data_IF_811015351912
#
_entry.id   IF_811015351912
#
_cell.length_a   1.000
_cell.length_b   1.000
_cell.length_c   1.000
_cell.angle_alpha   90.00
_cell.angle_beta   90.00
_cell.angle_gamma   90.00
#
_symmetry.space_group_name_H-M   'P 1'
#
loop_
_entity.id
_entity.type
_entity.pdbx_description
1 polymer ?
#
# COMPACT_ATOMS: atom_id res chain seq x y z
N UNK A 1 -35.41 1.17 8.78
CA UNK A 1 -34.37 0.45 9.24
C UNK A 1 -33.50 1.67 9.80
N UNK A 2 -33.42 0.91 11.62
CA UNK A 2 -32.27 1.95 11.75
C UNK A 2 -30.83 1.95 11.30
N UNK A 3 -30.05 3.03 11.24
CA UNK A 3 -28.24 2.29 10.79
C UNK A 3 -27.76 1.46 11.50
N UNK A 4 -28.41 1.16 12.86
CA UNK A 4 -27.81 0.25 13.92
C UNK A 4 -28.34 -1.21 13.50
N UNK A 5 -29.89 -0.84 12.73
CA UNK A 5 -30.43 -2.41 12.01
C UNK A 5 -29.57 -2.43 10.85
N UNK A 6 -29.11 -1.62 10.09
CA UNK A 6 -28.47 -1.97 8.66
C UNK A 6 -27.12 -2.80 8.84
N UNK A 7 -26.16 -2.35 9.83
CA UNK A 7 -25.13 -3.16 10.43
C UNK A 7 -25.04 -4.20 10.67
N UNK A 8 -25.90 -4.67 11.21
CA UNK A 8 -26.19 -6.12 11.78
C UNK A 8 -26.77 -7.30 10.71
N UNK A 9 -28.07 -6.95 9.54
CA UNK A 9 -28.30 -7.37 8.79
C UNK A 9 -27.19 -8.29 7.91
N UNK A 10 -27.47 -9.55 7.84
CA UNK A 10 -26.35 -10.46 7.23
C UNK A 10 -25.93 -10.08 6.04
N UNK A 11 -25.04 -10.40 5.98
CA UNK A 11 -23.98 -10.17 4.19
C UNK A 11 -24.51 -11.11 3.61
N UNK A 12 -24.25 -11.09 2.42
CA UNK A 12 -24.75 -12.82 1.08
C UNK A 12 -23.56 -13.63 0.78
N UNK A 13 -22.43 -12.67 1.48
CA UNK A 13 -21.39 -13.53 1.44
C UNK A 13 -20.27 -13.07 2.55
N UNK A 14 -19.96 -13.66 2.99
CA UNK A 14 -18.91 -13.61 4.79
C UNK A 14 -17.64 -13.14 4.11
N UNK A 15 -17.02 -11.98 4.66
CA UNK A 15 -15.31 -11.59 4.56
C UNK A 15 -14.39 -12.69 5.36
N UNK A 16 -13.79 -13.17 4.63
CA UNK A 16 -13.17 -13.66 4.74
C UNK A 16 -11.74 -12.92 5.12
N UNK A 17 -10.67 -13.24 6.41
CA UNK A 17 -9.70 -12.44 6.60
C UNK A 17 -8.50 -13.33 6.67
N UNK A 18 -7.25 -13.11 5.31
CA UNK A 18 -6.35 -13.42 4.99
C UNK A 18 -5.48 -12.50 5.87
N UNK A 19 -3.83 -12.84 5.79
CA UNK A 19 -2.56 -12.18 5.39
C UNK A 19 -1.46 -12.51 5.00
N UNK A 20 -0.69 -11.80 4.89
CA UNK A 20 0.65 -12.12 4.29
C UNK A 20 1.99 -11.76 5.02
N UNK A 21 3.06 -12.32 4.84
CA UNK A 21 4.35 -12.54 5.36
C UNK A 21 4.41 -12.35 3.59
N UNK A 22 5.70 -11.22 3.74
CA UNK A 22 6.31 -10.54 2.31
C UNK A 22 7.98 -11.00 2.66
N UNK A 23 8.39 -12.21 2.14
CA UNK A 23 9.48 -12.70 2.63
C UNK A 23 10.68 -12.28 1.84
N UNK A 24 11.69 -10.89 2.04
CA UNK A 24 12.53 -10.01 1.49
C UNK A 24 13.30 -10.81 1.09
N UNK A 25 13.76 -10.73 -1.12
CA UNK A 25 15.07 -11.52 -1.45
C UNK A 25 15.27 -10.49 -2.38
N UNK A 26 17.24 -10.81 -2.60
CA UNK A 26 17.50 -9.96 -3.26
C UNK A 26 17.40 -10.33 -4.54
N UNK A 27 17.08 -8.84 -5.29
CA UNK A 27 16.42 -9.31 -7.16
C UNK A 27 17.28 -9.47 -7.93
N UNK A 28 18.64 -9.27 -7.69
CA UNK A 28 20.43 -9.26 -8.44
C UNK A 28 20.37 -8.20 -9.30
N UNK A 29 19.67 -7.27 -9.12
CA UNK A 29 19.91 -5.30 -9.46
C UNK A 29 20.53 -4.73 -8.28
N UNK A 30 21.29 -3.78 -8.73
CA UNK A 30 21.90 -2.54 -8.35
C UNK A 30 22.19 -1.65 -9.09
N UNK A 31 21.95 -0.64 -8.15
CA UNK A 31 22.26 1.20 -8.96
C UNK A 31 23.53 1.91 -8.21
N UNK A 32 24.16 2.59 -9.31
CA UNK A 32 24.98 3.65 -8.45
C UNK A 32 24.90 4.57 -8.94
N UNK A 33 24.01 5.25 -10.08
CA UNK A 33 23.45 6.13 -10.73
C UNK A 33 21.91 6.19 -10.69
N UNK A 34 21.49 7.52 -11.46
CA UNK A 34 19.98 7.68 -11.51
C UNK A 34 19.41 6.98 -12.78
N UNK A 35 20.50 6.63 -13.73
CA UNK A 35 20.75 5.81 -15.06
C UNK A 35 20.40 4.57 -14.78
N UNK A 36 21.18 4.06 -13.87
CA UNK A 36 21.11 2.55 -13.37
C UNK A 36 19.39 2.43 -12.50
N UNK A 37 19.37 3.39 -11.63
CA UNK A 37 18.26 2.97 -10.90
C UNK A 37 16.99 3.26 -11.65
N UNK A 38 17.08 3.74 -12.45
CA UNK A 38 15.80 4.00 -13.95
C UNK A 38 16.11 2.41 -14.50
N UNK A 39 17.12 2.05 -15.26
CA UNK A 39 17.13 0.54 -15.62
C UNK A 39 16.77 -0.55 -14.63
N UNK A 40 17.23 -0.09 -13.52
CA UNK A 40 17.06 -1.27 -12.49
C UNK A 40 15.23 -1.20 -12.00
N UNK A 41 14.69 -0.16 -11.98
CA UNK A 41 12.60 -0.01 -11.74
C UNK A 41 12.74 -0.33 -12.79
N UNK A 42 12.84 -0.25 -14.70
CA UNK A 42 12.24 -0.92 -15.46
C UNK A 42 12.50 -2.74 -15.51
N UNK A 43 13.59 -2.88 -15.05
CA UNK A 43 13.73 -4.66 -15.21
C UNK A 43 12.85 -5.38 -14.27
N UNK A 44 12.55 -4.58 -12.75
CA UNK A 44 12.51 -5.16 -11.91
C UNK A 44 10.82 -5.49 -11.51
N UNK A 45 10.67 -6.86 -11.35
CA UNK A 45 9.39 -7.31 -11.24
C UNK A 45 8.07 -5.95 -10.68
N UNK A 46 6.98 -6.22 -10.21
CA UNK A 46 5.95 -5.73 -9.68
C UNK A 46 6.20 -5.41 -8.20
N UNK A 47 6.84 -7.01 -7.71
CA UNK A 47 6.40 -7.05 -6.22
C UNK A 47 8.24 -6.02 -5.46
N UNK A 48 9.03 -5.96 -6.39
CA UNK A 48 10.04 -5.21 -6.08
C UNK A 48 9.77 -3.49 -5.97
N UNK A 49 8.76 -3.12 -6.51
CA UNK A 49 8.22 -1.90 -7.12
C UNK A 49 7.48 -2.04 -5.57
N UNK A 50 6.09 -2.79 -4.88
CA UNK A 50 5.49 -2.76 -4.32
C UNK A 50 6.39 -2.86 -2.64
N UNK A 51 7.59 -3.41 -2.95
CA UNK A 51 8.84 -3.59 -1.44
C UNK A 51 9.33 -2.64 -1.45
N UNK A 52 9.95 -1.98 -2.02
CA UNK A 52 10.30 -0.47 -2.08
C UNK A 52 9.55 1.02 -2.05
N UNK A 53 8.08 1.05 -2.35
CA UNK A 53 7.24 2.03 -1.97
C UNK A 53 6.39 1.67 -1.20
N UNK A 54 5.55 0.32 -1.40
CA UNK A 54 4.49 -0.05 -0.39
C UNK A 54 4.52 -0.56 1.20
N UNK A 55 5.80 -1.56 1.37
CA UNK A 55 6.08 -2.11 2.18
C UNK A 55 6.54 -1.15 3.38
N UNK A 56 7.50 0.27 3.05
CA UNK A 56 7.50 0.73 4.44
C UNK A 56 6.56 1.18 5.14
N UNK A 57 5.23 1.18 5.03
CA UNK A 57 4.35 0.91 6.10
C UNK A 57 4.39 -0.11 7.16
N UNK A 58 5.15 -1.08 6.63
CA UNK A 58 5.28 -2.30 8.29
C UNK A 58 5.99 -1.03 9.01
N UNK A 59 5.94 -0.85 10.20
CA UNK A 59 7.00 -0.74 11.04
C UNK A 59 8.52 -1.54 11.23
N UNK A 60 8.30 -3.15 11.01
CA UNK A 60 9.28 -4.03 10.71
C UNK A 60 10.39 -3.26 9.39
N UNK A 61 9.40 -2.08 8.19
CA UNK A 61 10.25 -1.65 7.45
C UNK A 61 10.60 -0.31 7.68
N UNK A 62 11.47 -0.12 8.20
CA UNK A 62 11.53 1.74 9.08
C UNK A 62 12.28 2.44 7.47
N UNK A 63 11.69 3.60 7.38
CA UNK A 63 12.06 4.70 6.52
C UNK A 63 12.01 6.27 7.51
N UNK A 64 12.68 7.44 7.18
CA UNK A 64 12.17 8.49 8.37
C UNK A 64 10.92 9.15 7.44
N UNK A 65 10.16 9.91 8.57
CA UNK A 65 8.60 10.57 8.24
C UNK A 65 8.52 11.55 7.05
N UNK A 66 9.61 12.37 6.52
CA UNK A 66 9.58 12.83 5.57
C UNK A 66 9.95 12.39 4.18
N UNK A 67 10.10 10.81 4.00
CA UNK A 67 10.52 9.92 2.96
C UNK A 67 9.91 9.11 3.04
N UNK A 68 8.97 8.70 2.55
CA UNK A 68 8.09 7.42 2.44
C UNK A 68 8.49 6.20 1.62
N UNK A 69 9.54 6.26 1.02
CA UNK A 69 10.29 4.89 0.13
C UNK A 69 11.34 4.73 0.01
N UNK A 70 12.12 3.65 -0.45
CA UNK A 70 13.19 3.59 -0.35
C UNK A 70 13.97 4.09 -1.51
N UNK A 71 13.58 4.64 -2.22
CA UNK A 71 13.88 4.99 -3.85
C UNK A 71 14.58 6.68 -2.78
N UNK A 72 13.40 7.29 -2.82
CA UNK A 72 13.73 8.66 -1.87
C UNK A 72 14.88 8.82 -1.18
N UNK A 73 14.92 7.95 -0.01
CA UNK A 73 15.60 7.44 0.99
C UNK A 73 17.28 7.62 0.55
N UNK A 74 16.97 6.75 -0.65
CA UNK A 74 18.88 6.58 -0.80
C UNK A 74 19.17 7.73 -2.39
N UNK A 75 18.05 8.01 -2.86
CA UNK A 75 18.62 9.18 -3.56
C UNK A 75 19.12 10.93 -2.69
N UNK A 76 18.36 10.53 -1.32
CA UNK A 76 18.42 11.75 -0.81
C UNK A 76 20.05 11.41 0.34
N UNK A 77 20.42 10.28 0.64
CA UNK A 77 21.33 9.73 1.33
C UNK A 77 22.59 9.72 0.61
N UNK A 78 22.79 8.93 -0.53
CA UNK A 78 23.62 8.54 -1.08
C UNK A 78 24.11 9.36 -2.45
N UNK A 79 23.41 10.48 -3.57
CA UNK A 79 23.39 11.08 -4.06
C UNK A 79 22.92 12.41 -4.02
N UNK A 80 22.67 12.75 -2.65
CA UNK A 80 22.54 14.12 -1.77
C UNK A 80 21.44 15.21 -2.88
N UNK A 81 20.76 14.56 -3.94
CA UNK A 81 19.87 15.47 -4.58
C UNK A 81 18.55 15.13 -3.75
N UNK A 82 18.57 16.21 -2.38
CA UNK A 82 17.22 16.34 -2.00
C UNK A 82 15.86 16.68 -2.87
N UNK A 83 15.56 17.49 -3.75
CA UNK A 83 14.51 18.11 -4.83
C UNK A 83 14.30 16.57 -5.27
N UNK A 84 15.39 16.10 -5.50
CA UNK A 84 14.59 14.40 -6.12
C UNK A 84 14.22 13.57 -5.59
N UNK A 85 14.57 13.67 -4.14
CA UNK A 85 13.76 12.79 -3.47
C UNK A 85 12.93 13.15 -3.01
N UNK A 86 12.29 14.29 -2.82
CA UNK A 86 10.85 14.35 -2.07
C UNK A 86 10.05 14.90 -3.48
N UNK A 87 10.36 14.62 -4.69
CA UNK A 87 9.76 14.30 -5.44
C UNK A 87 9.02 13.01 -5.54
N UNK A 88 10.15 11.97 -5.74
CA UNK A 88 10.08 10.79 -5.56
C UNK A 88 8.91 10.15 -4.53
N UNK A 89 9.37 10.79 -2.97
CA UNK A 89 8.38 10.43 -2.14
C UNK A 89 7.52 11.23 -1.74
N UNK A 90 7.15 11.93 -3.10
CA UNK A 90 5.32 12.37 -3.28
C UNK A 90 4.36 11.32 -3.90
N UNK A 91 5.34 10.60 -4.66
CA UNK A 91 4.34 9.82 -5.15
C UNK A 91 3.13 9.43 -5.01
N UNK A 92 1.98 9.65 -5.35
CA UNK A 92 0.79 9.09 -5.02
C UNK A 92 0.41 7.71 -5.51
N UNK A 93 0.06 7.13 -4.38
CA UNK A 93 -0.68 5.46 -4.51
C UNK A 93 -1.92 5.21 -4.50
N UNK A 94 -3.28 6.32 -4.49
CA UNK A 94 -4.51 6.36 -4.10
C UNK A 94 -5.13 5.43 -5.16
N UNK A 95 -6.20 4.62 -4.91
CA UNK A 95 -6.95 4.18 -5.73
C UNK A 95 -7.24 5.26 -6.90
N UNK A 96 -7.08 4.23 -8.03
CA UNK A 96 -7.29 2.74 -8.55
C UNK A 96 -5.58 2.06 -9.54
N UNK A 97 -4.72 3.38 -8.82
CA UNK A 97 -3.32 3.52 -9.26
C UNK A 97 -3.10 2.04 -8.56
N UNK A 98 -1.55 1.17 -9.47
CA UNK A 98 -0.99 -0.26 -9.07
C UNK A 98 0.30 0.14 -9.10
N UNK A 99 1.12 -0.65 -8.78
CA UNK A 99 2.59 -0.59 -9.11
C UNK A 99 3.19 -0.52 -10.39
N UNK A 100 2.79 -0.63 -11.49
CA UNK A 100 3.18 -0.37 -12.76
C UNK A 100 2.76 0.87 -13.03
N UNK A 101 2.00 1.81 -12.41
CA UNK A 101 1.37 3.35 -12.26
C UNK A 101 2.77 4.11 -11.34
N UNK A 102 2.95 3.62 -10.41
CA UNK A 102 3.83 4.17 -9.73
C UNK A 102 5.25 3.84 -10.39
N UNK A 103 5.76 2.84 -11.14
CA UNK A 103 6.61 2.51 -11.71
C UNK A 103 7.33 3.67 -12.40
N UNK A 104 5.92 3.48 -13.78
CA UNK A 104 5.75 4.38 -14.60
C UNK A 104 5.71 5.81 -13.94
N UNK A 105 5.69 6.43 -12.67
CA UNK A 105 5.75 8.00 -12.55
C UNK A 105 7.12 8.02 -11.58
N UNK A 106 7.70 6.86 -10.97
CA UNK A 106 9.02 7.27 -10.75
C UNK A 106 9.90 7.44 -12.07
N UNK A 107 9.97 6.42 -13.04
CA UNK A 107 10.97 6.83 -14.14
C UNK A 107 10.39 8.18 -15.13
N UNK A 108 8.96 8.72 -14.96
CA UNK A 108 8.86 9.87 -15.43
C UNK A 108 9.65 11.63 -14.62
N UNK A 109 9.67 11.05 -13.48
CA UNK A 109 10.31 12.08 -12.29
C UNK A 109 11.68 11.93 -12.09
N UNK A 110 12.73 10.68 -12.87
CA UNK A 110 13.90 10.17 -12.61
C UNK A 110 14.46 11.07 -13.65
N UNK A 111 13.54 10.63 -14.82
CA UNK A 111 14.13 10.88 -16.41
C UNK A 111 13.82 12.30 -16.59
N UNK A 112 13.65 13.13 -16.26
CA UNK A 112 12.94 14.58 -16.38
C UNK A 112 14.37 15.33 -16.02
N UNK A 113 15.81 14.96 -15.97
CA UNK A 113 17.14 15.38 -15.65
C UNK A 113 18.15 14.72 -15.59
N UNK A 114 19.42 15.11 -16.17
CA UNK A 114 20.41 14.03 -15.94
C UNK A 114 21.23 14.75 -14.65
N UNK A 115 21.61 13.87 -14.02
CA UNK A 115 22.25 13.66 -12.88
C UNK A 115 23.76 13.55 -12.97
N UNK A 116 24.72 13.59 -13.12
CA UNK A 116 26.60 12.94 -12.71
C UNK A 116 26.75 12.77 -11.46
N UNK A 117 26.07 11.99 -10.73
CA UNK A 117 26.85 11.60 -9.81
C UNK A 117 26.81 10.52 -9.58
N UNK A 118 27.73 9.44 -8.55
CA UNK A 118 27.56 7.96 -8.28
C UNK A 118 27.51 8.20 -6.94
N UNK A 119 26.63 7.55 -6.30
CA UNK A 119 26.71 6.68 -4.76
C UNK A 119 27.41 5.62 -4.81
N UNK A 120 28.16 5.95 -3.14
CA UNK A 120 28.94 4.83 -2.63
C UNK A 120 28.58 3.58 -2.24
N UNK A 121 27.21 3.74 -1.68
CA UNK A 121 26.79 2.72 -1.78
C UNK A 121 25.52 2.48 -2.82
N UNK A 122 25.35 1.46 -3.40
CA UNK A 122 24.36 0.83 -3.99
C UNK A 122 23.04 0.73 -3.79
N UNK A 123 22.21 1.13 -4.79
CA UNK A 123 20.72 0.80 -4.08
C UNK A 123 20.68 -0.71 -4.17
N UNK A 124 20.31 -1.78 -3.64
CA UNK A 124 19.97 -2.95 -3.68
C UNK A 124 18.41 -2.93 -4.07
N UNK A 125 18.17 -3.54 -5.66
CA UNK A 125 16.75 -4.08 -5.65
C UNK A 125 16.11 -5.13 -4.49
N UNK A 126 15.68 -4.79 -4.19
CA UNK A 126 14.60 -6.07 -3.42
C UNK A 126 13.70 -6.10 -4.27
N UNK A 127 13.26 -7.78 -4.06
CA UNK A 127 11.37 -8.70 -4.15
C UNK A 127 10.77 -9.12 -3.32
N UNK A 128 9.87 -9.20 -3.31
CA UNK A 128 9.67 -10.29 -1.96
C UNK A 128 8.86 -11.79 -2.50
N UNK A 129 8.26 -12.39 -1.60
CA UNK A 129 8.08 -13.75 -2.04
C UNK A 129 6.63 -13.71 -0.95
N UNK A 130 5.44 -13.53 -1.39
CA UNK A 130 4.28 -13.39 -0.16
C UNK A 130 3.83 -14.57 -0.14
N UNK A 131 3.71 -15.11 1.25
CA UNK A 131 3.03 -15.99 1.47
C UNK A 131 1.33 -15.56 2.06
N UNK A 132 0.48 -16.08 1.71
CA UNK A 132 -0.72 -15.83 1.98
C UNK A 132 -1.09 -17.35 2.83
N UNK A 133 -1.81 -16.76 4.03
CA UNK A 133 -2.11 -17.55 5.16
C UNK A 133 -3.64 -17.04 5.60
N UNK A 134 -4.40 -18.17 5.79
CA UNK A 134 -6.25 -17.61 6.55
C UNK A 134 -5.73 -17.87 7.90
N UNK A 135 -6.59 -16.35 8.15
CA UNK A 135 -6.72 -15.97 9.64
C UNK A 135 -7.76 -16.98 10.64
N UNK A 136 -8.71 -17.86 10.12
CA UNK A 136 -9.59 -18.48 10.46
C UNK A 136 -10.95 -17.57 11.56
N UNK A 137 -10.65 -15.53 10.76
CA UNK A 137 -11.14 -15.09 11.01
C UNK A 137 -12.55 -14.53 9.57
N UNK A 138 -14.03 -14.78 10.48
CA UNK A 138 -15.01 -14.15 9.23
C UNK A 138 -15.67 -12.73 9.84
N UNK A 139 -15.99 -12.33 9.11
CA UNK A 139 -17.60 -11.14 9.43
C UNK A 139 -18.55 -11.13 8.88
N UNK A 140 -19.67 -11.48 9.21
CA UNK A 140 -20.95 -12.16 8.60
C UNK A 140 -21.90 -10.90 8.44
N UNK A 141 -21.42 -10.07 9.06
CA UNK A 141 -22.13 -8.65 8.70
C UNK A 141 -21.11 -7.72 9.09
N UNK A 142 -21.47 -6.18 8.80
CA UNK A 142 -20.69 -4.93 8.74
C UNK A 142 -20.30 -4.48 10.46
N UNK A 143 -21.26 -5.17 11.08
CA UNK A 143 -20.86 -4.79 12.50
C UNK A 143 -19.22 -5.80 12.93
N UNK A 144 -19.56 -6.70 12.42
CA UNK A 144 -18.55 -8.18 12.64
C UNK A 144 -17.33 -7.47 11.83
N UNK A 145 -17.50 -6.97 10.57
CA UNK A 145 -16.63 -6.14 10.14
C UNK A 145 -15.69 -5.28 11.18
N UNK A 146 -16.20 -4.40 11.32
CA UNK A 146 -15.68 -3.18 11.94
C UNK A 146 -14.97 -3.65 13.30
N UNK A 147 -15.74 -4.40 13.89
CA UNK A 147 -15.01 -5.32 15.21
C UNK A 147 -13.26 -6.12 14.60
N UNK A 148 -13.45 -6.86 13.48
CA UNK A 148 -12.53 -7.24 13.34
C UNK A 148 -11.44 -6.34 12.52
N UNK A 149 -11.72 -5.34 11.62
CA UNK A 149 -10.97 -4.10 11.78
C UNK A 149 -9.70 -3.73 12.49
N UNK A 150 -10.75 -3.44 13.81
CA UNK A 150 -10.39 -2.71 15.18
C UNK A 150 -9.51 -3.35 15.84
N UNK A 151 -9.47 -4.57 15.44
CA UNK A 151 -8.21 -6.02 16.31
C UNK A 151 -7.43 -7.08 15.74
N UNK A 152 -7.66 -6.83 14.14
CA UNK A 152 -6.90 -8.31 13.20
C UNK A 152 -5.97 -7.46 12.79
N UNK A 153 -4.80 -8.76 13.21
CA UNK A 153 -3.44 -8.17 12.77
C UNK A 153 -3.24 -7.20 11.49
N UNK A 154 -2.46 -5.92 11.76
CA UNK A 154 -1.98 -4.94 10.33
C UNK A 154 -1.88 -5.71 9.02
N UNK A 155 -0.89 -7.21 8.98
CA UNK A 155 -0.75 -7.58 8.44
C UNK A 155 -1.92 -8.19 7.34
N UNK A 156 -3.01 -8.22 7.83
CA UNK A 156 -4.30 -8.54 7.20
C UNK A 156 -5.04 -7.24 6.67
N UNK A 157 -4.95 -6.32 7.14
CA UNK A 157 -5.34 -4.68 6.88
C UNK A 157 -4.47 -4.58 5.46
N UNK A 158 -3.55 -4.97 5.80
CA UNK A 158 -2.34 -4.13 4.19
C UNK A 158 -2.36 -5.45 2.88
N UNK A 159 -2.67 -6.19 3.72
CA UNK A 159 -3.13 -7.43 2.57
C UNK A 159 -4.41 -7.10 1.72
N UNK A 160 -5.60 -7.03 2.40
CA UNK A 160 -7.09 -6.43 1.83
C UNK A 160 -6.82 -5.40 1.37
N UNK A 161 -6.38 -4.11 1.91
CA UNK A 161 -6.60 -2.81 1.74
C UNK A 161 -5.51 -2.34 0.74
N UNK A 162 -4.38 -3.00 1.02
CA UNK A 162 -3.33 -2.73 -0.23
C UNK A 162 -2.61 -3.74 -1.12
N UNK A 163 -2.20 -4.38 -0.64
CA UNK A 163 -1.18 -5.32 -1.76
C UNK A 163 -2.42 -5.83 -2.70
N UNK A 164 -3.19 -6.60 -2.43
CA UNK A 164 -3.76 -7.06 -3.34
C UNK A 164 -4.63 -6.01 -4.89
N UNK A 165 -4.79 -4.58 -4.33
CA UNK A 165 -5.47 -3.63 -4.96
C UNK A 165 -3.74 -3.11 -6.18
N UNK A 166 -2.64 -3.22 -5.22
CA UNK A 166 -1.59 -2.11 -6.26
C UNK A 166 -0.83 -3.81 -6.68
N UNK A 167 -0.62 -4.61 -6.93
CA UNK A 167 -0.33 -5.67 -7.43
C UNK A 167 -1.49 -6.03 -8.63
N UNK A 168 -3.16 -5.25 -8.65
CA UNK A 168 -3.75 -5.40 -10.08
C UNK A 168 -4.46 -6.96 -9.77
N UNK A 169 -4.54 -7.59 -8.76
CA UNK A 169 -5.50 -8.24 -8.28
C UNK A 169 -7.13 -8.07 -8.17
N UNK A 170 -6.86 -7.04 -7.89
CA UNK A 170 -8.59 -6.22 -7.48
C UNK A 170 -8.50 -4.89 -8.25
N UNK A 171 -9.75 -4.55 -8.89
CA UNK A 171 -9.44 -2.91 -9.13
C UNK A 171 -9.57 -2.28 -7.71
N UNK A 172 -10.33 -2.40 -6.52
CA UNK A 172 -10.17 -1.38 -5.41
C UNK A 172 -9.69 -2.59 -4.21
N UNK A 173 -9.81 -2.31 -3.22
CA UNK A 173 -9.17 -3.14 -2.05
C UNK A 173 -10.95 -4.03 -1.83
N UNK A 174 -10.46 -4.90 -0.94
CA UNK A 174 -11.51 -6.18 -0.48
C UNK A 174 -12.76 -5.63 0.33
N UNK A 175 -12.28 -4.36 1.45
CA UNK A 175 -13.34 -4.03 1.96
C UNK A 175 -14.41 -3.02 1.15
N UNK A 176 -13.83 -2.49 0.38
CA UNK A 176 -14.41 -1.48 -0.83
C UNK A 176 -15.46 -2.27 -1.27
N UNK A 177 -14.75 -3.36 -2.14
CA UNK A 177 -15.79 -4.37 -2.62
C UNK A 177 -16.59 -5.47 -1.99
N UNK A 178 -16.75 -5.74 -1.11
CA UNK A 178 -17.12 -6.33 -0.28
C UNK A 178 -18.65 -5.34 0.67
N UNK A 179 -17.92 -4.43 0.70
CA UNK A 179 -18.87 -3.46 0.95
C UNK A 179 -20.23 -3.34 -0.48
N UNK A 180 -19.88 -2.95 -1.50
CA UNK A 180 -20.53 -2.47 -2.39
C UNK A 180 -21.48 -3.91 -2.44
N UNK A 181 -21.10 -4.85 -2.73
CA UNK A 181 -21.76 -5.69 -2.40
C UNK A 181 -22.85 -6.54 -1.54
N UNK A 182 -22.62 -6.17 -0.49
CA UNK A 182 -23.55 -6.58 0.24
C UNK A 182 -24.15 -5.33 1.22
N UNK A 183 -23.91 -4.07 0.76
CA UNK A 183 -24.40 -2.72 1.45
C UNK A 183 -24.44 -1.78 0.17
N UNK A 184 -25.10 -2.01 -0.47
CA UNK A 184 -25.03 -0.50 -1.60
C UNK A 184 -25.55 0.45 -0.87
N UNK A 185 -26.23 0.82 0.25
CA UNK A 185 -26.25 1.73 0.65
C UNK A 185 -25.25 2.77 1.12
N UNK A 186 -23.66 1.73 1.30
CA UNK A 186 -22.77 2.52 1.74
C UNK A 186 -21.59 2.57 0.84
N UNK A 187 -22.20 2.06 -0.34
CA UNK A 187 -21.20 3.00 -2.15
C UNK A 187 -20.14 4.36 -1.40
N UNK A 188 -20.98 4.97 -0.79
CA UNK A 188 -20.20 6.08 -0.75
C UNK A 188 -18.48 6.61 0.35
N UNK A 189 -18.77 5.11 1.09
CA UNK A 189 -17.86 4.81 2.15
C UNK A 189 -16.81 4.25 1.68
N UNK A 190 -17.12 3.16 0.28
CA UNK A 190 -15.67 2.78 -0.88
C UNK A 190 -15.10 4.40 -1.25
N UNK A 191 -15.86 5.19 -2.07
CA UNK A 191 -15.11 6.25 -2.06
C UNK A 191 -14.29 7.25 -1.79
N UNK A 192 -14.90 7.03 -0.02
CA UNK A 192 -13.53 7.66 0.83
C UNK A 192 -12.32 7.04 1.81
N UNK A 193 -12.60 5.49 1.31
CA UNK A 193 -11.65 4.19 1.35
C UNK A 193 -10.35 4.44 -0.04
N UNK A 194 -11.04 4.56 -1.00
CA UNK A 194 -10.44 5.33 -1.90
C UNK A 194 -9.33 6.28 -1.99
N UNK A 195 -9.69 6.90 -1.00
CA UNK A 195 -8.65 8.60 -1.13
C UNK A 195 -7.76 8.13 0.02
N UNK A 196 -7.83 6.76 0.50
CA UNK A 196 -6.46 6.78 1.48
C UNK A 196 -4.95 6.43 0.48
N UNK A 197 -4.24 7.20 0.52
CA UNK A 197 -2.84 7.01 -0.07
C UNK A 197 -2.28 6.20 0.83
N UNK A 198 -1.91 5.06 0.60
CA UNK A 198 -1.25 4.06 1.32
C UNK A 198 0.24 4.60 1.67
N UNK A 199 0.82 5.56 0.67
CA UNK A 199 2.21 6.16 0.88
C UNK A 199 2.09 7.11 1.96
N UNK A 200 1.30 7.98 2.31
CA UNK A 200 1.03 8.86 3.42
C UNK A 200 1.06 7.74 4.65
N UNK A 201 1.37 6.71 4.93
CA UNK A 201 1.04 5.87 5.97
C UNK A 201 2.43 5.36 6.43
N UNK A 202 3.26 6.13 7.67
CA UNK A 202 4.52 4.80 7.79
C UNK A 202 4.11 4.53 9.85
N UNK A 203 3.17 4.37 9.80
CA UNK A 203 2.21 3.94 11.26
C UNK A 203 1.13 2.94 10.69
N UNK A 204 1.73 2.11 10.81
CA UNK A 204 0.51 0.94 10.98
C UNK A 204 -0.82 0.97 11.76
N UNK A 205 -1.20 1.11 13.50
CA UNK A 205 -2.40 2.03 13.46
C UNK A 205 -3.03 3.05 13.22
N UNK A 206 -2.01 4.30 12.37
CA UNK A 206 -2.91 5.69 12.28
C UNK A 206 -3.63 4.83 10.84
N UNK A 207 -3.29 3.79 9.67
CA UNK A 207 -4.17 3.64 8.42
C UNK A 207 -5.22 2.75 9.39
N UNK A 208 -5.18 2.07 10.27
CA UNK A 208 -6.60 1.45 10.91
C UNK A 208 -7.24 2.34 12.00
N UNK A 209 -6.68 3.48 12.23
CA UNK A 209 -7.67 4.30 12.93
C UNK A 209 -8.02 4.85 11.56
N UNK A 210 -7.72 5.67 10.57
CA UNK A 210 -8.40 6.31 9.43
C UNK A 210 -9.84 5.59 8.79
N UNK A 211 -8.93 4.02 8.69
CA UNK A 211 -10.21 2.95 7.86
C UNK A 211 -11.46 3.08 8.76
N UNK A 212 -11.30 2.61 10.35
CA UNK A 212 -12.43 2.77 10.97
C UNK A 212 -13.27 3.93 11.00
N UNK A 213 -12.43 5.28 11.19
CA UNK A 213 -13.03 6.53 11.15
C UNK A 213 -14.32 6.86 10.10
N UNK A 214 -13.46 6.20 8.62
CA UNK A 214 -14.49 6.46 7.63
C UNK A 214 -15.45 5.25 7.45
N UNK A 215 -15.49 4.38 8.07
CA UNK A 215 -15.99 3.03 7.89
C UNK A 215 -17.35 3.13 9.01
N UNK A 216 -17.06 3.73 10.50
CA UNK A 216 -17.98 4.54 11.02
C UNK A 216 -18.97 5.52 10.53
N UNK A 217 -18.57 6.31 9.64
CA UNK A 217 -19.80 7.02 9.12
C UNK A 217 -21.15 6.90 8.92
N UNK A 218 -20.76 5.35 8.51
CA UNK A 218 -22.59 4.47 8.55
C UNK A 218 -23.38 5.03 10.06
N UNK A 219 -22.98 5.27 10.78
CA UNK A 219 -23.77 5.75 11.79
C UNK A 219 -24.10 7.38 11.68
N UNK A 220 -23.91 8.00 10.88
CA UNK A 220 -24.15 9.25 10.95
C UNK A 220 -25.22 9.76 10.27
#
# INVERSE_FOLDING_TARGET
MTYSEVIERPAKEHFRFYAAYYLPVFAGIRAYTIDELIEGINKADGLSIFYHVFHPMFSSHVVPEDLHNDFAVWIKNELHLDELAYRVSDISAEEPRTVEDVRRDLINILSKESYDVKAKRPFNFMTCKPVVYDLGKEASNFAELLDQIASITFRSIAYHFVFKRVMGYAPKNDFSLWIERNYSEFSDISKKLSLLDPQTYTEEEKLREDLLTILKEVFK
#
